data_IF_122954580118
#
_entry.id   IF_122954580118
#
_cell.length_a   1.000
_cell.length_b   1.000
_cell.length_c   1.000
_cell.angle_alpha   90.00
_cell.angle_beta   90.00
_cell.angle_gamma   90.00
#
_symmetry.space_group_name_H-M   'P 1'
#
loop_
_entity.id
_entity.type
_entity.pdbx_description
1 polymer ?
#
# COMPACT_ATOMS: atom_id res chain seq x y z
N UNK A 1 -14.72 -63.67 34.20
CA UNK A 1 -16.06 -64.37 34.63
C UNK A 1 -16.63 -63.62 36.06
N UNK A 2 -17.82 -63.05 35.33
CA UNK A 2 -19.02 -63.30 35.07
C UNK A 2 -19.46 -63.94 36.74
N UNK A 3 -21.00 -63.15 37.17
CA UNK A 3 -21.72 -61.58 36.40
C UNK A 3 -22.66 -61.98 37.65
N UNK A 4 -23.38 -61.06 37.81
CA UNK A 4 -24.81 -60.54 38.09
C UNK A 4 -25.52 -59.79 38.14
N UNK A 5 -26.30 -59.77 36.61
CA UNK A 5 -27.48 -58.58 36.43
C UNK A 5 -28.19 -58.34 37.61
N UNK A 6 -29.14 -57.46 36.82
CA UNK A 6 -30.98 -57.67 37.36
C UNK A 6 -31.36 -56.13 37.22
N UNK A 7 -31.88 -55.68 36.24
CA UNK A 7 -33.32 -54.96 36.19
C UNK A 7 -33.91 -53.74 35.29
N UNK A 8 -34.16 -53.65 34.47
CA UNK A 8 -34.99 -52.67 33.40
C UNK A 8 -36.36 -52.16 34.52
N UNK A 9 -36.34 -50.78 34.45
CA UNK A 9 -38.16 -50.64 34.61
C UNK A 9 -38.05 -49.21 34.30
N UNK A 10 -38.93 -48.57 33.20
CA UNK A 10 -39.45 -47.83 32.78
C UNK A 10 -39.58 -46.08 33.46
N UNK A 11 -39.42 -45.74 31.99
CA UNK A 11 -39.32 -43.97 32.53
C UNK A 11 -40.99 -43.48 32.36
N UNK A 12 -42.02 -43.30 32.61
CA UNK A 12 -43.19 -42.93 32.42
C UNK A 12 -43.32 -41.25 31.89
N UNK A 13 -44.16 -41.07 30.23
CA UNK A 13 -44.05 -40.28 29.92
C UNK A 13 -45.74 -39.62 30.79
N UNK A 14 -45.51 -38.55 31.56
CA UNK A 14 -46.92 -37.83 32.11
C UNK A 14 -46.57 -36.23 31.42
N UNK A 15 -47.76 -36.32 30.68
CA UNK A 15 -47.79 -34.58 29.83
C UNK A 15 -48.88 -33.34 30.81
N UNK A 16 -48.19 -32.36 30.33
CA UNK A 16 -49.26 -31.39 30.30
C UNK A 16 -49.09 -30.24 31.55
N UNK A 17 -48.87 -29.08 31.80
CA UNK A 17 -49.00 -28.17 32.43
C UNK A 17 -49.08 -26.53 31.26
N UNK A 18 -49.79 -26.50 30.65
CA UNK A 18 -49.81 -25.26 29.96
C UNK A 18 -49.96 -23.90 30.78
N UNK A 19 -49.29 -23.19 30.99
CA UNK A 19 -49.53 -21.92 31.44
C UNK A 19 -48.97 -20.89 30.77
N UNK A 20 -50.03 -20.31 29.77
CA UNK A 20 -49.95 -19.16 29.20
C UNK A 20 -49.89 -17.54 30.08
N UNK A 21 -49.20 -16.81 30.01
CA UNK A 21 -49.09 -15.39 29.71
C UNK A 21 -47.93 -15.00 31.00
N UNK A 22 -47.16 -14.10 30.09
CA UNK A 22 -46.39 -12.99 30.30
C UNK A 22 -45.88 -12.05 29.63
N UNK A 23 -45.99 -11.41 28.23
CA UNK A 23 -45.33 -10.45 27.70
C UNK A 23 -43.93 -10.26 28.08
N UNK A 24 -42.62 -10.58 27.10
CA UNK A 24 -41.37 -9.93 27.62
C UNK A 24 -40.66 -9.81 26.59
N UNK A 25 -41.01 -8.17 26.63
CA UNK A 25 -40.56 -7.61 25.39
C UNK A 25 -38.65 -8.05 24.99
N UNK A 26 -39.01 -8.68 24.03
CA UNK A 26 -37.29 -8.99 23.19
C UNK A 26 -36.68 -7.91 22.75
N UNK A 27 -35.37 -7.30 23.71
CA UNK A 27 -34.69 -6.54 23.15
C UNK A 27 -34.11 -6.69 21.78
N UNK A 28 -34.28 -5.91 21.02
CA UNK A 28 -33.90 -5.29 19.32
C UNK A 28 -32.52 -6.16 18.94
N UNK A 29 -31.86 -7.29 19.49
CA UNK A 29 -30.60 -7.63 18.76
C UNK A 29 -30.35 -7.91 17.80
N UNK A 30 -31.24 -8.49 17.26
CA UNK A 30 -31.06 -8.95 15.86
C UNK A 30 -30.80 -7.94 14.86
N UNK A 31 -32.08 -6.88 14.89
CA UNK A 31 -31.47 -6.11 13.89
C UNK A 31 -29.80 -5.44 14.01
N UNK A 32 -29.48 -4.90 14.87
CA UNK A 32 -28.25 -4.91 15.19
C UNK A 32 -27.08 -5.48 14.48
N UNK A 33 -27.06 -6.63 14.92
CA UNK A 33 -26.25 -7.68 14.89
C UNK A 33 -26.53 -7.86 13.42
N UNK A 34 -27.24 -7.98 12.37
CA UNK A 34 -27.41 -8.33 10.67
C UNK A 34 -27.06 -7.20 10.20
N UNK A 35 -27.34 -5.80 10.70
CA UNK A 35 -26.78 -4.31 10.26
C UNK A 35 -25.19 -4.06 10.46
N UNK A 36 -24.94 -4.74 11.58
CA UNK A 36 -23.41 -4.11 11.74
C UNK A 36 -22.41 -5.38 10.98
N UNK A 37 -23.21 -6.35 10.18
CA UNK A 37 -22.28 -7.54 9.70
C UNK A 37 -21.95 -7.10 8.07
N UNK A 38 -23.46 -6.62 7.79
CA UNK A 38 -23.60 -6.02 6.41
C UNK A 38 -22.96 -4.38 6.03
N UNK A 39 -23.07 -3.83 7.24
CA UNK A 39 -21.90 -2.67 7.17
C UNK A 39 -20.24 -2.89 7.06
N UNK A 40 -19.89 -3.95 7.33
CA UNK A 40 -18.70 -4.23 7.79
C UNK A 40 -17.99 -5.30 6.51
N UNK A 41 -19.03 -6.21 5.83
CA UNK A 41 -18.64 -6.61 4.25
C UNK A 41 -19.24 -5.18 3.33
N UNK A 42 -20.07 -4.49 3.38
CA UNK A 42 -19.92 -3.57 2.29
C UNK A 42 -18.75 -2.55 2.43
N UNK A 43 -18.13 -2.20 3.67
CA UNK A 43 -17.19 -1.84 3.94
C UNK A 43 -15.94 -2.34 3.24
N UNK A 44 -15.76 -3.45 3.98
CA UNK A 44 -14.66 -4.58 2.62
C UNK A 44 -14.66 -4.45 1.40
N UNK A 45 -15.51 -4.63 0.64
CA UNK A 45 -15.88 -4.61 -0.40
C UNK A 45 -15.41 -3.34 -0.85
N UNK A 46 -16.00 -2.22 -0.42
CA UNK A 46 -15.54 -0.73 -1.17
C UNK A 46 -13.96 -0.85 -1.04
N UNK A 47 -13.31 -0.89 -0.09
CA UNK A 47 -12.09 -0.58 0.16
C UNK A 47 -11.31 -1.34 -0.70
N UNK A 48 -11.46 -2.58 -0.74
CA UNK A 48 -10.90 -3.65 -2.08
C UNK A 48 -11.30 -3.65 -3.18
N UNK A 49 -12.19 -2.63 -3.99
CA UNK A 49 -12.84 -1.68 -4.82
C UNK A 49 -11.47 -0.68 -5.52
N UNK A 50 -11.16 -0.18 -4.21
CA UNK A 50 -10.67 1.17 -4.09
C UNK A 50 -8.81 0.66 -4.41
N UNK A 51 -8.65 -0.38 -3.95
CA UNK A 51 -7.38 -1.10 -4.02
C UNK A 51 -7.05 -1.66 -5.35
N UNK A 52 -8.18 -2.36 -5.86
CA UNK A 52 -8.14 -2.79 -7.37
C UNK A 52 -7.93 -1.43 -8.24
N UNK A 53 -8.80 0.19 -8.23
CA UNK A 53 -8.67 0.94 -9.04
C UNK A 53 -7.40 1.22 -9.09
N UNK A 54 -6.56 1.56 -7.46
CA UNK A 54 -5.38 1.98 -7.75
C UNK A 54 -4.17 1.08 -8.08
N UNK A 55 -4.20 -0.14 -8.38
CA UNK A 55 -3.47 -1.20 -9.09
C UNK A 55 -3.59 -0.27 -10.67
N UNK A 56 -5.25 -0.44 -10.99
CA UNK A 56 -5.44 -0.39 -12.40
C UNK A 56 -4.96 0.90 -12.69
N UNK A 57 -4.75 1.91 -12.04
CA UNK A 57 -4.46 3.61 -12.47
C UNK A 57 -2.48 3.17 -12.27
N UNK A 58 -1.87 2.21 -11.30
CA UNK A 58 -0.56 2.23 -11.32
C UNK A 58 -0.28 1.90 -13.18
N UNK A 59 -0.81 0.47 -13.19
CA UNK A 59 -0.34 0.08 -14.53
C UNK A 59 -0.86 0.87 -15.92
N UNK A 60 -1.66 1.58 -15.41
CA UNK A 60 -2.60 2.69 -16.80
C UNK A 60 -1.17 3.78 -17.21
N UNK A 61 -1.04 4.77 -16.09
CA UNK A 61 -0.33 5.56 -15.82
C UNK A 61 0.98 5.35 -16.05
N UNK A 62 1.57 3.97 -15.90
CA UNK A 62 3.28 3.77 -15.92
C UNK A 62 3.18 3.20 -17.61
N UNK A 63 2.79 2.19 -18.30
CA UNK A 63 2.38 1.78 -19.54
C UNK A 63 1.91 3.43 -20.63
N UNK A 64 1.41 4.44 -20.39
CA UNK A 64 1.12 5.39 -21.35
C UNK A 64 2.11 6.44 -20.69
N UNK A 65 2.92 6.57 -19.89
CA UNK A 65 4.16 7.01 -19.86
C UNK A 65 5.53 6.36 -20.63
N UNK A 66 5.36 5.25 -20.58
CA UNK A 66 6.16 4.30 -21.48
C UNK A 66 5.85 4.64 -22.87
N UNK A 67 4.72 4.63 -23.11
CA UNK A 67 4.58 4.87 -25.00
C UNK A 67 4.74 6.12 -25.19
N UNK A 68 4.54 7.01 -24.44
CA UNK A 68 5.16 8.63 -24.94
C UNK A 68 6.65 8.71 -25.12
N UNK A 69 7.39 7.89 -23.91
CA UNK A 69 8.95 8.17 -23.34
C UNK A 69 9.72 7.67 -24.90
N UNK A 70 8.98 6.59 -25.31
CA UNK A 70 9.86 5.96 -26.96
C UNK A 70 10.88 7.15 -27.63
N UNK A 71 9.88 8.24 -28.18
CA UNK A 71 10.91 9.10 -29.15
C UNK A 71 11.48 10.34 -28.19
N UNK A 72 11.69 10.10 -27.46
CA UNK A 72 12.50 10.86 -26.65
C UNK A 72 14.04 10.65 -26.48
N UNK A 73 15.33 11.23 -26.32
CA UNK A 73 16.29 10.95 -26.10
C UNK A 73 16.37 10.80 -24.92
N UNK A 74 15.86 11.10 -23.99
CA UNK A 74 15.82 10.45 -23.04
C UNK A 74 15.03 9.31 -21.97
N UNK A 75 14.78 7.88 -23.23
CA UNK A 75 13.96 7.22 -23.05
C UNK A 75 14.27 6.79 -22.11
N UNK A 76 15.30 6.08 -21.82
CA UNK A 76 15.58 4.86 -21.31
C UNK A 76 15.71 5.56 -19.82
N UNK A 77 16.36 6.96 -19.24
CA UNK A 77 16.33 7.52 -18.10
C UNK A 77 14.23 8.01 -17.44
N UNK A 78 13.89 8.28 -18.44
CA UNK A 78 12.50 7.66 -18.06
C UNK A 78 11.41 6.59 -17.51
N UNK A 79 11.76 5.77 -18.75
CA UNK A 79 11.32 4.06 -18.54
C UNK A 79 11.87 3.87 -17.16
N UNK A 80 12.83 3.83 -16.82
CA UNK A 80 13.75 2.98 -15.52
C UNK A 80 13.04 3.80 -14.08
N UNK A 81 13.22 5.27 -14.36
CA UNK A 81 12.48 6.22 -13.40
C UNK A 81 11.21 5.76 -13.00
N UNK A 82 10.35 5.94 -14.54
CA UNK A 82 8.33 5.52 -13.82
C UNK A 82 8.47 4.50 -13.28
N UNK A 83 9.07 3.33 -14.13
CA UNK A 83 8.89 1.87 -13.85
C UNK A 83 9.59 1.39 -11.97
N UNK A 84 10.43 2.29 -11.90
CA UNK A 84 10.96 2.21 -10.14
C UNK A 84 9.97 2.81 -9.23
N UNK A 85 9.61 4.24 -9.72
CA UNK A 85 8.64 4.96 -8.98
C UNK A 85 7.42 5.26 -8.84
N UNK A 86 6.49 4.87 -10.48
CA UNK A 86 5.30 4.53 -10.34
C UNK A 86 4.75 3.40 -9.74
N UNK A 87 5.01 2.50 -10.57
CA UNK A 87 4.75 0.81 -11.26
C UNK A 87 5.31 0.19 -9.28
N UNK A 88 7.00 -0.03 -9.66
CA UNK A 88 7.56 -0.63 -8.36
C UNK A 88 7.36 -0.10 -7.08
N UNK A 89 7.84 0.88 -7.06
CA UNK A 89 7.26 1.72 -5.56
C UNK A 89 5.71 1.69 -5.00
N UNK A 90 5.11 2.22 -6.13
CA UNK A 90 3.56 1.92 -5.47
C UNK A 90 2.98 0.81 -5.76
N UNK A 91 3.28 0.08 -6.36
CA UNK A 91 2.84 -1.50 -6.12
C UNK A 91 3.92 -2.02 -4.34
N UNK A 92 4.88 -1.68 -4.47
CA UNK A 92 5.27 -2.20 -2.59
C UNK A 92 4.26 -1.56 -2.03
N UNK A 93 4.14 -0.55 -1.84
CA UNK A 93 3.19 0.35 -0.93
C UNK A 93 2.23 -0.23 -0.95
N UNK A 94 1.17 -0.58 -2.22
CA UNK A 94 0.06 -1.01 -1.65
C UNK A 94 -0.22 -2.60 -1.55
N UNK A 95 0.92 -3.84 -1.96
CA UNK A 95 0.55 -4.72 -1.46
C UNK A 95 1.45 -5.07 -0.22
N UNK A 96 2.12 -4.49 0.31
CA UNK A 96 2.45 -4.15 2.12
C UNK A 96 0.74 -3.52 2.97
N UNK A 97 0.10 -2.65 2.66
CA UNK A 97 -0.30 -1.62 3.40
C UNK A 97 -1.52 -2.30 3.44
N UNK A 98 -2.52 -3.72 3.09
CA UNK A 98 -3.15 -4.39 3.46
C UNK A 98 -3.71 -5.39 2.59
N UNK A 99 -4.93 -6.17 3.20
CA UNK A 99 -5.83 -7.30 2.46
C UNK A 99 -6.09 -7.13 0.95
N UNK A 100 -5.31 -6.90 -0.18
CA UNK A 100 -5.98 -6.48 -1.62
C UNK A 100 -6.36 -7.88 -1.86
N UNK A 101 -7.08 -7.94 -3.04
CA UNK A 101 -7.63 -9.23 -3.68
C UNK A 101 -6.49 -10.40 -3.93
N UNK A 102 -5.47 -9.34 -4.22
CA UNK A 102 -4.09 -10.10 -4.90
C UNK A 102 -3.41 -10.74 -3.97
N UNK A 103 -3.75 -9.89 -2.85
CA UNK A 103 -2.29 -10.72 -1.82
C UNK A 103 -3.84 -11.23 -0.60
N UNK A 104 -4.71 -11.11 -0.75
CA UNK A 104 -5.69 -11.53 0.19
C UNK A 104 -5.22 -13.19 0.56
N UNK A 105 -4.08 -13.93 0.25
CA UNK A 105 -4.00 -15.22 0.39
C UNK A 105 -2.57 -15.22 0.73
N UNK A 106 -2.04 -14.10 1.06
CA UNK A 106 -0.61 -13.98 1.80
C UNK A 106 -0.55 -13.64 3.07
N UNK A 107 0.88 -14.44 3.61
CA UNK A 107 1.00 -14.55 4.77
C UNK A 107 1.88 -13.48 5.33
N UNK A 108 1.51 -12.50 6.19
CA UNK A 108 2.23 -11.04 6.55
C UNK A 108 3.48 -11.23 5.98
N UNK A 109 4.42 -12.20 6.37
CA UNK A 109 5.53 -12.61 5.97
C UNK A 109 5.85 -12.24 4.41
N UNK A 110 5.08 -13.28 3.54
CA UNK A 110 4.89 -12.79 2.52
C UNK A 110 4.85 -11.59 1.74
N UNK A 111 4.01 -10.90 2.26
CA UNK A 111 4.15 -9.83 1.96
C UNK A 111 5.18 -8.48 2.37
N UNK A 112 5.95 -8.58 3.50
CA UNK A 112 7.15 -8.21 3.64
C UNK A 112 8.07 -8.40 2.52
N UNK A 113 8.26 -10.25 2.57
CA UNK A 113 9.02 -9.81 1.75
C UNK A 113 8.96 -9.28 -0.16
N UNK A 114 7.80 -9.60 -0.60
CA UNK A 114 7.35 -8.92 -2.06
C UNK A 114 7.89 -7.13 -1.71
N UNK A 115 7.50 -6.67 -0.60
CA UNK A 115 7.39 -5.24 -0.37
C UNK A 115 9.13 -4.73 -0.36
N UNK A 116 10.04 -5.32 0.30
CA UNK A 116 11.11 -5.88 0.18
C UNK A 116 12.29 -5.63 -1.14
N UNK A 117 11.35 -7.00 -2.02
CA UNK A 117 11.60 -7.29 -3.16
C UNK A 117 11.66 -6.03 -4.18
N UNK A 118 10.25 -5.66 -4.41
CA UNK A 118 9.65 -4.68 -5.50
C UNK A 118 10.83 -3.12 -4.83
N UNK A 119 10.35 -3.12 -4.13
CA UNK A 119 11.36 -1.84 -3.08
C UNK A 119 13.22 -1.44 -3.98
N UNK A 120 13.95 -3.16 -3.69
CA UNK A 120 14.79 -3.40 -4.19
C UNK A 120 14.98 -2.88 -5.83
N UNK A 121 14.25 -3.67 -6.43
CA UNK A 121 14.22 -3.68 -8.21
C UNK A 121 13.82 -1.74 -8.09
N UNK A 122 12.96 -1.70 -7.55
CA UNK A 122 12.39 -0.26 -7.57
C UNK A 122 14.00 0.56 -7.45
N UNK A 123 14.47 0.75 -6.45
CA UNK A 123 15.56 1.44 -6.21
C UNK A 123 16.73 1.13 -7.27
N UNK A 124 17.23 -0.39 -7.90
CA UNK A 124 18.31 -0.52 -8.94
C UNK A 124 17.30 -0.01 -10.33
N UNK A 125 16.15 0.10 -10.68
CA UNK A 125 16.02 0.96 -11.52
C UNK A 125 16.55 2.59 -12.28
N UNK A 126 15.86 3.16 -10.59
CA UNK A 126 16.25 4.35 -10.50
C UNK A 126 17.54 5.18 -10.46
N UNK A 127 18.14 4.42 -9.90
CA UNK A 127 20.13 4.29 -10.19
C UNK A 127 20.25 4.48 -11.38
N UNK A 128 19.87 3.35 -12.06
CA UNK A 128 20.10 3.21 -13.40
C UNK A 128 19.23 3.87 -14.27
N UNK A 129 18.59 4.75 -14.30
CA UNK A 129 17.53 5.64 -14.94
C UNK A 129 18.21 6.95 -14.88
N UNK A 130 18.82 7.17 -13.27
CA UNK A 130 19.74 8.34 -13.55
C UNK A 130 21.06 8.30 -13.85
N UNK A 131 21.80 7.10 -13.32
CA UNK A 131 22.86 7.20 -13.85
C UNK A 131 23.18 6.98 -15.58
N UNK A 132 22.09 6.63 -16.42
CA UNK A 132 22.31 7.06 -17.94
C UNK A 132 21.80 8.13 -17.95
N UNK A 133 20.82 9.00 -17.14
CA UNK A 133 20.11 10.27 -17.11
C UNK A 133 21.98 11.26 -17.34
N UNK A 134 22.72 11.30 -16.02
CA UNK A 134 23.78 11.85 -16.09
C UNK A 134 25.08 11.19 -16.82
N UNK A 135 25.15 10.46 -17.67
CA UNK A 135 25.99 10.47 -18.55
C UNK A 135 25.38 11.13 -20.29
N UNK A 136 24.24 11.46 -20.09
CA UNK A 136 23.75 12.37 -21.44
C UNK A 136 23.65 13.93 -21.28
N UNK A 137 22.96 14.18 -20.25
CA UNK A 137 23.20 15.77 -19.91
C UNK A 137 25.13 16.36 -19.65
N UNK A 138 24.97 17.48 -19.95
CA UNK A 138 26.10 18.23 -19.53
C UNK A 138 26.26 19.07 -18.24
N UNK A 139 24.67 19.73 -17.67
CA UNK A 139 24.50 20.43 -16.80
C UNK A 139 23.70 19.24 -15.49
N UNK A 140 23.90 19.31 -14.01
CA UNK A 140 23.36 18.19 -13.95
C UNK A 140 22.51 19.29 -12.46
N UNK A 141 21.58 18.33 -12.17
CA UNK A 141 20.90 18.80 -10.83
C UNK A 141 20.43 20.02 -10.42
N UNK A 142 20.33 21.04 -11.74
CA UNK A 142 19.73 22.34 -11.52
C UNK A 142 17.66 22.61 -11.29
N UNK A 143 17.48 21.73 -12.55
CA UNK A 143 15.85 21.71 -12.39
C UNK A 143 15.49 21.32 -11.22
N UNK A 144 14.20 21.65 -10.75
CA UNK A 144 12.92 21.51 -9.47
C UNK A 144 12.89 19.88 -9.47
N UNK A 145 12.63 19.35 -11.04
CA UNK A 145 12.61 17.93 -11.27
C UNK A 145 13.96 17.21 -10.86
N UNK A 146 14.65 17.64 -10.75
CA UNK A 146 16.25 17.02 -10.52
C UNK A 146 16.33 16.78 -9.10
N UNK A 147 15.93 18.09 -8.40
CA UNK A 147 16.66 18.56 -6.91
C UNK A 147 15.27 17.07 -6.11
N UNK A 148 14.41 17.25 -6.53
CA UNK A 148 13.58 16.44 -5.95
C UNK A 148 13.56 14.56 -6.13
N UNK A 149 14.14 14.75 -7.62
CA UNK A 149 14.52 12.72 -8.22
C UNK A 149 15.82 12.52 -7.28
N UNK A 150 17.12 13.32 -7.31
CA UNK A 150 18.03 13.11 -6.26
C UNK A 150 17.76 12.98 -4.48
N UNK A 151 16.42 14.50 -4.42
CA UNK A 151 16.47 13.89 -2.99
C UNK A 151 15.85 12.62 -2.56
N UNK A 152 14.45 12.19 -3.41
CA UNK A 152 13.83 11.13 -3.16
C UNK A 152 14.91 9.88 -3.12
N UNK A 153 16.16 9.83 -4.25
CA UNK A 153 16.39 8.62 -4.83
C UNK A 153 17.58 8.62 -3.26
N UNK A 154 17.98 9.52 -2.25
CA UNK A 154 18.87 9.31 -1.47
C UNK A 154 18.17 8.81 -0.15
N UNK A 155 17.04 9.31 -0.03
CA UNK A 155 16.23 9.16 1.30
C UNK A 155 15.50 7.68 1.34
N UNK A 156 15.41 7.02 -0.55
CA UNK A 156 14.96 5.54 -0.35
C UNK A 156 16.40 4.92 -0.24
N UNK A 157 17.77 5.26 -0.68
CA UNK A 157 18.64 4.45 -0.55
C UNK A 157 18.94 4.08 1.07
N UNK A 158 18.60 5.57 2.07
CA UNK A 158 18.73 5.02 3.64
C UNK A 158 17.91 4.21 3.91
N UNK A 159 16.64 4.16 3.48
CA UNK A 159 14.88 3.49 3.43
C UNK A 159 15.94 2.18 3.53
N UNK A 160 16.07 1.79 2.56
CA UNK A 160 16.35 0.26 2.02
C UNK A 160 17.68 -0.33 2.93
N UNK A 161 18.57 0.19 3.32
CA UNK A 161 19.54 0.15 4.43
C UNK A 161 19.06 -0.30 5.48
N UNK A 162 18.07 0.83 6.14
CA UNK A 162 17.72 0.70 7.04
C UNK A 162 16.59 -0.33 7.55
N UNK A 163 15.60 -0.34 6.74
CA UNK A 163 14.26 -1.58 6.68
C UNK A 163 15.24 -2.63 6.41
N UNK A 164 16.02 -3.27 6.14
CA UNK A 164 16.67 -4.60 5.77
C UNK A 164 16.85 -5.18 7.41
N UNK A 165 15.93 -5.89 7.69
CA UNK A 165 15.73 -6.51 9.49
C UNK A 165 16.99 -7.20 9.47
N UNK A 166 18.00 -8.03 8.81
CA UNK A 166 19.12 -8.80 9.51
C UNK A 166 20.11 -7.99 9.67
N UNK A 167 20.51 -7.45 8.96
CA UNK A 167 21.84 -6.43 8.86
C UNK A 167 21.39 -5.13 10.20
N UNK A 168 20.50 -5.08 10.49
CA UNK A 168 19.61 -3.72 11.40
C UNK A 168 19.54 -4.01 12.26
N UNK A 169 18.58 -4.91 12.53
CA UNK A 169 18.09 -5.82 13.62
C UNK A 169 19.03 -6.04 14.99
N UNK A 170 19.86 -6.59 14.76
CA UNK A 170 20.99 -6.70 15.60
C UNK A 170 21.42 -5.78 16.35
N UNK A 171 21.82 -4.50 15.80
CA UNK A 171 22.83 -3.38 16.03
C UNK A 171 21.95 -2.34 16.81
N UNK A 172 20.92 -2.06 15.90
CA UNK A 172 20.21 -1.06 16.48
C UNK A 172 18.68 -1.27 17.18
N UNK A 173 18.48 -2.91 17.26
CA UNK A 173 17.50 -2.71 18.90
C UNK A 173 17.99 -2.69 20.16
N UNK A 174 19.65 -2.78 19.97
CA UNK A 174 20.42 -1.91 21.34
C UNK A 174 20.51 -0.77 21.31
N UNK A 175 20.25 -0.23 20.56
CA UNK A 175 20.31 1.47 20.61
C UNK A 175 19.28 2.49 20.56
N UNK A 176 18.25 1.58 19.97
CA UNK A 176 17.04 2.59 19.82
C UNK A 176 16.08 1.74 19.78
N UNK A 177 14.57 2.44 20.34
CA UNK A 177 13.59 1.27 20.50
C UNK A 177 13.09 0.90 19.11
N UNK A 178 12.55 -0.25 18.97
CA UNK A 178 11.94 -0.84 17.63
C UNK A 178 11.03 0.07 16.89
N UNK A 179 9.88 0.58 17.99
CA UNK A 179 8.73 1.46 17.54
C UNK A 179 9.47 2.88 16.91
N UNK A 180 10.43 3.30 17.41
CA UNK A 180 10.52 4.73 16.39
C UNK A 180 11.47 4.29 15.85
N UNK A 181 12.41 2.75 15.59
CA UNK A 181 12.97 2.88 13.69
C UNK A 181 11.83 2.61 12.88
N UNK A 182 10.67 1.80 13.40
CA UNK A 182 9.27 1.63 12.71
C UNK A 182 8.71 2.74 12.12
N UNK A 183 8.43 3.92 13.02
CA UNK A 183 7.59 4.86 12.88
C UNK A 183 8.27 5.90 12.00
N UNK A 184 10.13 5.65 12.30
CA UNK A 184 10.73 6.45 11.35
C UNK A 184 10.64 6.38 9.62
N UNK A 185 11.35 4.86 9.88
CA UNK A 185 10.73 4.10 8.31
C UNK A 185 9.24 4.58 7.83
N UNK A 186 8.48 4.61 7.80
CA UNK A 186 7.63 4.88 8.18
C UNK A 186 6.85 6.04 7.48
N UNK A 187 6.68 6.83 8.06
CA UNK A 187 7.29 8.87 7.62
C UNK A 187 8.20 8.98 6.85
N UNK A 188 9.53 8.83 6.46
CA UNK A 188 10.46 8.72 5.62
C UNK A 188 9.97 7.54 4.84
N UNK A 189 9.69 6.78 4.03
CA UNK A 189 9.10 6.16 3.30
C UNK A 189 8.08 6.69 2.69
N UNK A 190 7.33 7.07 3.37
CA UNK A 190 5.59 8.09 2.92
C UNK A 190 6.36 9.81 2.25
N UNK A 191 7.25 9.73 2.71
CA UNK A 191 7.74 11.53 2.47
C UNK A 191 8.53 11.02 0.89
N UNK A 192 9.17 10.03 1.15
CA UNK A 192 10.06 9.48 0.10
C UNK A 192 9.55 9.47 -1.30
N UNK A 193 8.40 8.48 -1.22
CA UNK A 193 7.43 8.17 -1.77
C UNK A 193 6.80 9.40 -2.35
N UNK A 194 5.79 10.69 -2.17
CA UNK A 194 5.28 11.57 -2.46
C UNK A 194 6.32 12.56 -3.30
N UNK A 195 7.52 13.03 -2.74
CA UNK A 195 9.07 13.57 -3.27
C UNK A 195 8.73 12.90 -4.81
N UNK A 196 9.61 11.88 -4.89
CA UNK A 196 9.54 10.80 -5.90
C UNK A 196 8.46 11.26 -6.80
N UNK A 197 7.34 10.96 -6.82
CA UNK A 197 6.36 11.19 -7.17
C UNK A 197 5.73 12.69 -7.72
N UNK A 198 6.29 13.66 -6.64
CA UNK A 198 6.15 14.88 -7.11
C UNK A 198 7.19 15.44 -8.44
N UNK A 199 8.36 14.36 -8.25
CA UNK A 199 9.80 14.69 -9.08
C UNK A 199 9.25 14.21 -10.09
N UNK A 200 8.58 12.86 -10.77
CA UNK A 200 7.64 12.68 -11.75
C UNK A 200 6.78 13.33 -12.72
N UNK A 201 5.94 13.72 -11.62
CA UNK A 201 5.14 15.60 -11.81
C UNK A 201 5.40 16.51 -12.79
N UNK A 202 6.88 16.92 -12.38
CA UNK A 202 7.74 17.55 -13.09
C UNK A 202 8.47 17.48 -14.18
N UNK A 203 8.69 16.14 -14.46
CA UNK A 203 8.79 15.09 -15.07
C UNK A 203 8.17 15.61 -16.51
N UNK A 204 6.92 15.42 -15.78
CA UNK A 204 5.53 14.80 -17.03
C UNK A 204 5.62 16.57 -17.94
N UNK A 205 5.90 17.82 -17.20
CA UNK A 205 5.95 19.09 -17.92
C UNK A 205 7.22 19.12 -19.21
N UNK A 206 8.08 18.04 -18.78
CA UNK A 206 9.43 18.49 -19.77
C UNK A 206 9.00 17.26 -21.48
N UNK A 207 7.72 16.34 -20.95
CA UNK A 207 7.86 16.43 -22.20
C UNK A 207 7.30 17.70 -23.30
N UNK A 208 8.20 17.50 -24.74
CA UNK A 208 7.17 18.95 -25.47
C UNK A 208 6.30 18.60 -25.92
N UNK A 209 5.81 17.52 -26.04
CA UNK A 209 4.38 17.21 -26.62
C UNK A 209 3.76 15.99 -26.76
N UNK A 210 2.58 16.23 -25.42
CA UNK A 210 1.49 15.31 -24.74
C UNK A 210 0.75 15.87 -24.44
N UNK A 211 -0.23 15.86 -25.94
CA UNK A 211 -1.86 16.26 -26.35
C UNK A 211 -2.19 14.90 -26.96
N UNK A 212 -2.94 14.69 -26.04
CA UNK A 212 -4.06 13.79 -27.46
C UNK A 212 -5.58 14.01 -27.74
N UNK A 213 -6.03 15.19 -27.06
CA UNK A 213 -6.24 16.29 -28.81
C UNK A 213 -5.77 17.35 -28.64
N UNK A 214 -6.55 18.23 -29.33
CA UNK A 214 -6.22 20.01 -29.73
C UNK A 214 -6.96 20.56 -28.30
N UNK A 215 -8.04 20.15 -27.35
CA UNK A 215 -8.01 20.85 -26.02
C UNK A 215 -7.91 19.77 -24.77
N UNK A 216 -7.15 18.57 -25.09
CA UNK A 216 -6.61 17.78 -23.81
C UNK A 216 -5.42 17.48 -23.74
N UNK A 217 -4.82 18.10 -22.29
CA UNK A 217 -3.53 18.09 -22.44
C UNK A 217 -3.61 17.18 -20.98
N UNK A 218 -2.54 16.06 -21.84
CA UNK A 218 -2.29 14.33 -21.15
C UNK A 218 -1.32 14.47 -19.94
N UNK A 219 -0.96 15.89 -20.07
CA UNK A 219 -0.02 15.88 -18.65
C UNK A 219 -0.78 16.04 -17.78
N UNK A 220 -2.00 16.99 -17.58
CA UNK A 220 -1.98 17.50 -16.28
C UNK A 220 -3.41 15.87 -16.38
N UNK A 221 -3.77 15.11 -17.05
CA UNK A 221 -4.38 13.87 -16.47
C UNK A 221 -2.80 12.91 -15.97
N UNK A 222 -1.92 12.69 -16.42
CA UNK A 222 -1.18 12.16 -15.79
C UNK A 222 -0.72 12.93 -14.43
N UNK A 223 -0.37 13.99 -13.88
CA UNK A 223 -0.63 14.56 -12.79
C UNK A 223 -1.64 14.25 -11.53
N UNK A 224 -3.10 14.51 -12.01
CA UNK A 224 -4.01 13.86 -11.14
C UNK A 224 -4.07 12.57 -11.24
N UNK A 225 -3.85 11.47 -11.93
CA UNK A 225 -3.41 10.42 -11.82
C UNK A 225 -2.86 9.90 -11.05
N UNK A 226 -1.45 10.66 -11.10
CA UNK A 226 -0.67 10.39 -10.31
C UNK A 226 -0.69 11.15 -8.89
N UNK A 227 -1.31 11.97 -8.33
CA UNK A 227 -1.97 12.53 -6.93
C UNK A 227 -3.10 11.45 -6.43
N UNK A 228 -3.64 10.86 -7.09
CA UNK A 228 -4.92 10.00 -6.93
C UNK A 228 -4.39 8.91 -6.52
N UNK A 229 -2.76 7.80 -7.14
CA UNK A 229 -2.44 6.92 -6.97
C UNK A 229 -1.58 7.16 -5.54
N UNK A 230 -0.70 8.93 -5.76
CA UNK A 230 -0.84 8.83 -3.97
C UNK A 230 -1.14 8.51 -2.72
N UNK A 231 -2.35 9.06 -2.88
CA UNK A 231 -3.43 9.46 -1.93
C UNK A 231 -3.67 7.97 -1.62
N UNK A 232 -4.49 7.16 -2.92
CA UNK A 232 -4.83 5.75 -2.45
C UNK A 232 -4.14 4.94 -2.07
N UNK A 233 -2.58 5.09 -2.45
CA UNK A 233 -1.54 3.91 -1.80
C UNK A 233 -1.51 4.39 -0.42
N UNK A 234 -1.41 5.85 -0.09
CA UNK A 234 -0.94 6.51 1.41
C UNK A 234 -2.49 6.37 2.52
N UNK A 235 -3.68 6.26 2.02
CA UNK A 235 -4.73 6.12 3.07
C UNK A 235 -4.50 5.01 4.04
N UNK A 236 -4.16 3.86 3.54
CA UNK A 236 -4.03 2.97 4.83
C UNK A 236 -2.49 2.76 5.31
N UNK A 237 -1.52 3.76 4.92
CA UNK A 237 -0.16 4.45 6.31
C UNK A 237 -0.17 5.23 6.75
N UNK A 238 -1.34 6.39 6.35
CA UNK A 238 -1.64 7.37 7.38
C UNK A 238 -2.05 6.30 8.96
N UNK A 239 -3.38 5.79 9.00
CA UNK A 239 -4.08 5.70 10.41
C UNK A 239 -2.56 4.55 11.40
N UNK A 240 -1.98 4.08 10.76
CA UNK A 240 -0.58 3.27 11.29
C UNK A 240 0.20 4.15 11.73
N UNK A 241 0.41 4.84 10.98
CA UNK A 241 1.39 6.11 11.39
C UNK A 241 1.32 7.34 12.18
N UNK A 242 -0.06 7.46 12.42
CA UNK A 242 -0.48 8.20 13.56
C UNK A 242 -0.34 7.36 14.68
N UNK A 243 -1.61 6.14 14.80
CA UNK A 243 -1.34 4.90 15.81
C UNK A 243 0.17 4.77 16.53
N UNK A 244 1.33 5.11 15.75
CA UNK A 244 2.69 4.94 16.33
C UNK A 244 3.15 6.34 16.57
N UNK A 245 2.79 7.34 16.41
CA UNK A 245 2.89 8.69 17.08
C UNK A 245 2.43 8.97 17.70
N UNK A 246 1.07 8.40 18.50
CA UNK A 246 0.81 8.44 19.99
C UNK A 246 1.23 7.79 20.77
N UNK A 247 1.76 6.80 20.60
CA UNK A 247 2.46 5.53 21.14
C UNK A 247 3.64 6.20 21.62
N UNK A 248 4.35 6.84 20.76
CA UNK A 248 5.67 7.64 21.04
C UNK A 248 5.59 8.59 21.92
N UNK A 249 4.91 9.33 22.00
CA UNK A 249 4.29 10.83 22.05
C UNK A 249 3.28 11.13 23.17
N UNK A 250 2.41 10.48 23.37
CA UNK A 250 1.74 10.39 24.53
C UNK A 250 1.61 9.15 25.32
#
# INVERSE_FOLDING_TARGET
>A
MEEEGINATSFQLGQTKVDVSSSSEFPNSSSNFETSDTKRSAWSTCVTIVDLVNHILIVCLTAFTLYYSVAHSVFNHTTLCTVGYVLLMSEAIVVFAGDNILTRYFTHRTKKHLHWILQLLGLICIIAGVVLMYRVKKVHFKSNHAILGITSLIIMIFLTVTGYPVFVATKLRKVIRPITIKFGHNFLGLSCFAIGMASQCLGYWKFRTMNISSKVDARLICIIVSVMIVVLSARKALPTLFQQFVKLFG
#
